data_IF_214391111117
#
_entry.id   IF_214391111117
#
_cell.length_a   1.000
_cell.length_b   1.000
_cell.length_c   1.000
_cell.angle_alpha   90.00
_cell.angle_beta   90.00
_cell.angle_gamma   90.00
#
_symmetry.space_group_name_H-M   'P 1'
#
loop_
_entity.id
_entity.type
_entity.pdbx_description
1 polymer ?
#
# COMPACT_ATOMS: atom_id res chain seq x y z
N UNK A 1 -35.64 27.22 2.94
CA UNK A 1 -35.60 25.82 3.34
C UNK A 1 -35.52 25.87 5.06
N UNK A 2 -34.03 26.62 5.94
CA UNK A 2 -34.50 26.93 7.05
C UNK A 2 -34.94 27.19 8.28
N UNK A 3 -35.14 27.32 9.19
CA UNK A 3 -35.62 28.67 10.22
C UNK A 3 -35.27 29.58 11.10
N UNK A 4 -35.70 30.64 11.44
CA UNK A 4 -35.08 31.56 12.18
C UNK A 4 -34.41 32.29 12.17
N UNK A 5 -33.58 32.68 10.84
CA UNK A 5 -32.89 33.17 9.98
C UNK A 5 -33.63 35.21 10.22
N UNK A 6 -33.29 35.99 10.17
CA UNK A 6 -33.36 37.37 10.08
C UNK A 6 -32.57 38.39 9.36
N UNK A 7 -32.61 39.19 8.92
CA UNK A 7 -32.04 40.35 8.23
C UNK A 7 -32.59 41.61 8.53
N UNK A 8 -31.64 42.65 9.02
CA UNK A 8 -31.97 44.18 8.79
C UNK A 8 -31.88 44.68 7.99
N UNK A 9 -32.81 45.34 6.66
CA UNK A 9 -32.27 45.81 5.81
C UNK A 9 -32.80 47.21 6.08
N UNK A 10 -31.46 48.08 5.55
CA UNK A 10 -31.55 49.37 5.26
C UNK A 10 -32.07 50.38 4.15
N UNK A 11 -33.21 51.00 4.10
CA UNK A 11 -33.62 51.93 2.90
C UNK A 11 -33.52 53.14 2.87
N UNK A 12 -33.04 53.82 1.94
CA UNK A 12 -32.48 55.50 1.96
C UNK A 12 -33.21 55.64 0.47
N UNK A 13 -34.30 56.44 0.67
CA UNK A 13 -34.74 57.09 -1.12
C UNK A 13 -35.34 56.11 -2.06
N UNK A 14 -36.03 54.91 -1.20
CA UNK A 14 -36.13 53.85 -2.12
C UNK A 14 -35.57 52.83 -2.67
N UNK A 15 -34.26 52.89 -2.16
CA UNK A 15 -32.61 52.00 -2.35
C UNK A 15 -32.65 51.16 -1.06
N UNK A 16 -32.34 50.22 -1.46
CA UNK A 16 -31.32 49.69 -0.09
C UNK A 16 -30.61 49.97 -0.12
N UNK A 17 -29.55 50.30 1.05
CA UNK A 17 -28.44 50.66 1.12
C UNK A 17 -27.51 49.62 2.00
N UNK A 18 -28.10 48.79 2.34
CA UNK A 18 -27.46 48.06 3.51
C UNK A 18 -28.43 46.76 3.91
N UNK A 19 -27.62 45.42 4.13
CA UNK A 19 -28.17 44.77 4.67
C UNK A 19 -27.34 43.57 5.55
N UNK A 20 -27.66 43.82 6.57
CA UNK A 20 -27.06 42.62 7.91
C UNK A 20 -27.69 40.97 8.06
N UNK A 21 -27.10 40.46 8.02
CA UNK A 21 -28.05 39.10 9.00
C UNK A 21 -27.84 39.56 10.39
N UNK A 22 -28.95 39.52 11.11
CA UNK A 22 -28.90 39.62 12.47
C UNK A 22 -29.26 38.60 12.60
N UNK A 23 -29.45 37.69 12.59
CA UNK A 23 -29.59 36.26 13.11
C UNK A 23 -29.81 35.10 11.71
N UNK A 24 -28.43 34.48 11.73
CA UNK A 24 -28.05 33.00 10.88
C UNK A 24 -29.09 32.33 10.95
N UNK A 25 -29.86 32.18 11.97
CA UNK A 25 -30.97 30.73 12.00
C UNK A 25 -30.32 29.19 11.87
N UNK A 26 -31.16 28.33 11.78
CA UNK A 26 -30.58 26.98 11.34
C UNK A 26 -31.23 26.19 10.44
N UNK A 27 -30.41 25.52 10.08
CA UNK A 27 -30.68 24.19 8.72
C UNK A 27 -31.31 25.09 7.25
N UNK A 28 -30.72 26.49 7.13
CA UNK A 28 -30.94 26.67 5.39
C UNK A 28 -29.72 26.23 4.54
N UNK A 29 -30.36 25.27 3.79
CA UNK A 29 -29.11 25.27 2.50
C UNK A 29 -29.54 26.25 1.60
N UNK A 30 -30.93 26.86 1.06
CA UNK A 30 -31.23 28.07 0.62
C UNK A 30 -32.21 29.22 1.32
N UNK A 31 -32.08 30.66 1.26
CA UNK A 31 -33.19 31.45 1.40
C UNK A 31 -33.36 32.34 0.71
N UNK A 32 -34.69 32.97 1.01
CA UNK A 32 -35.25 34.46 0.07
C UNK A 32 -35.14 34.81 1.23
N UNK A 33 -34.87 36.00 0.87
CA UNK A 33 -35.14 37.27 1.73
C UNK A 33 -36.69 38.12 1.47
N UNK A 34 -37.47 37.76 2.54
CA UNK A 34 -38.88 38.68 2.62
C UNK A 34 -38.60 39.98 2.58
N UNK A 35 -38.58 40.92 1.53
CA UNK A 35 -38.78 42.02 1.56
C UNK A 35 -40.24 42.74 1.00
N UNK A 36 -41.12 42.13 1.47
CA UNK A 36 -43.00 42.31 1.26
C UNK A 36 -43.11 44.30 1.52
N UNK A 37 -42.85 43.88 3.33
CA UNK A 37 -42.91 45.15 3.83
C UNK A 37 -42.30 46.35 3.47
N UNK A 38 -41.03 46.51 2.31
CA UNK A 38 -40.70 47.64 1.87
C UNK A 38 -40.73 47.72 0.22
N UNK A 39 -41.22 46.34 -0.45
CA UNK A 39 -41.52 46.50 -1.88
C UNK A 39 -42.83 46.61 -2.33
N UNK A 40 -43.75 47.12 -1.50
CA UNK A 40 -45.16 47.61 -1.30
C UNK A 40 -45.63 48.73 -2.77
N UNK A 41 -45.04 49.97 -2.68
CA UNK A 41 -44.64 50.66 -3.62
C UNK A 41 -43.63 50.49 -4.88
N UNK A 42 -42.83 49.54 -5.13
CA UNK A 42 -41.19 49.74 -6.07
C UNK A 42 -42.52 49.04 -7.35
N UNK A 43 -41.61 49.74 -8.05
CA UNK A 43 -41.93 49.72 -9.38
C UNK A 43 -40.64 48.65 -10.01
N UNK A 44 -39.81 48.40 -9.21
CA UNK A 44 -38.51 47.58 -9.64
C UNK A 44 -38.51 46.51 -8.14
N UNK A 45 -38.70 45.49 -8.19
CA UNK A 45 -38.33 44.56 -7.18
C UNK A 45 -36.62 44.23 -6.93
N UNK A 46 -36.71 44.71 -5.59
CA UNK A 46 -34.94 44.28 -5.14
C UNK A 46 -35.00 42.63 -4.77
N UNK A 47 -33.82 41.91 -5.44
CA UNK A 47 -33.03 40.76 -4.96
C UNK A 47 -31.55 40.64 -4.29
N UNK A 48 -31.89 40.17 -3.35
CA UNK A 48 -31.35 40.17 -2.18
C UNK A 48 -30.48 38.37 -2.35
N UNK A 49 -29.30 37.85 -2.14
CA UNK A 49 -29.11 36.35 -2.00
C UNK A 49 -28.14 36.07 -1.01
N UNK A 50 -28.96 35.28 -0.08
CA UNK A 50 -28.32 34.96 1.36
C UNK A 50 -27.27 34.09 0.96
N UNK A 51 -26.14 34.23 1.14
CA UNK A 51 -24.87 33.57 1.00
C UNK A 51 -24.30 32.90 2.65
N UNK A 52 -25.17 31.23 2.41
CA UNK A 52 -25.40 30.54 3.45
C UNK A 52 -23.59 30.05 3.46
N UNK A 53 -22.95 29.53 4.56
CA UNK A 53 -21.53 29.09 5.03
C UNK A 53 -21.48 27.60 4.56
N UNK A 54 -20.60 26.92 4.73
CA UNK A 54 -20.58 25.54 5.00
C UNK A 54 -20.89 25.29 6.50
N UNK A 55 -21.95 24.09 7.36
CA UNK A 55 -22.30 23.75 8.66
C UNK A 55 -21.21 24.21 9.56
N UNK A 56 -19.62 23.93 9.15
CA UNK A 56 -18.85 23.83 10.21
C UNK A 56 -17.81 25.22 9.48
N UNK A 57 -17.80 25.64 9.07
CA UNK A 57 -16.85 26.85 8.17
C UNK A 57 -16.23 26.80 7.19
N UNK A 58 -15.86 27.28 7.16
CA UNK A 58 -14.65 27.17 5.14
C UNK A 58 -13.81 26.61 6.03
N UNK A 59 -12.68 26.02 5.64
CA UNK A 59 -11.40 25.38 6.02
C UNK A 59 -11.85 23.82 7.17
N UNK A 60 -12.81 23.83 7.65
CA UNK A 60 -13.01 22.51 8.67
C UNK A 60 -12.46 21.59 8.12
N UNK A 61 -12.29 21.00 6.68
CA UNK A 61 -12.50 19.78 5.75
C UNK A 61 -11.12 20.40 4.93
N UNK A 62 -10.03 20.58 5.23
CA UNK A 62 -9.33 21.79 4.45
C UNK A 62 -8.90 20.63 3.27
N UNK A 63 -8.94 19.68 3.27
CA UNK A 63 -8.51 18.27 2.50
C UNK A 63 -10.27 17.82 1.68
N UNK A 64 -10.89 18.69 2.06
CA UNK A 64 -12.18 18.16 0.83
C UNK A 64 -12.67 19.55 0.23
N UNK A 65 -12.34 20.53 0.92
CA UNK A 65 -12.72 21.82 0.95
C UNK A 65 -11.40 22.65 -0.30
N UNK A 66 -10.63 22.62 -0.07
CA UNK A 66 -9.12 22.91 -1.18
C UNK A 66 -9.35 22.38 -2.26
N UNK A 67 -9.65 22.60 -3.58
CA UNK A 67 -9.23 21.85 -4.57
C UNK A 67 -8.06 21.77 -5.49
N UNK A 68 -7.53 20.45 -5.12
CA UNK A 68 -6.06 20.44 -5.26
C UNK A 68 -6.03 19.99 -6.66
N UNK A 69 -5.47 20.80 -7.62
CA UNK A 69 -5.00 20.36 -9.02
C UNK A 69 -3.84 19.24 -9.29
N UNK A 70 -3.24 19.19 -8.70
CA UNK A 70 -2.20 18.03 -8.48
C UNK A 70 -2.02 17.70 -7.35
N UNK A 71 -1.46 16.22 -6.78
CA UNK A 71 -1.40 15.55 -5.92
C UNK A 71 0.16 14.62 -6.36
N UNK A 72 1.03 15.21 -5.41
CA UNK A 72 2.47 14.22 -5.73
C UNK A 72 2.16 12.85 -4.65
N UNK A 73 2.87 11.53 -5.33
CA UNK A 73 3.18 10.88 -4.27
C UNK A 73 5.02 10.38 -4.47
N UNK A 74 5.52 10.72 -3.51
CA UNK A 74 7.20 10.65 -3.58
C UNK A 74 6.87 9.33 -2.39
N UNK A 75 8.18 8.33 -3.03
CA UNK A 75 8.47 7.22 -1.98
C UNK A 75 10.27 7.35 -2.37
N UNK A 76 10.87 6.99 -1.32
CA UNK A 76 12.32 6.98 -1.63
C UNK A 76 12.47 5.37 -1.06
N UNK A 77 13.48 4.55 -1.69
CA UNK A 77 14.21 3.29 -1.70
C UNK A 77 16.08 3.34 -1.16
N UNK A 78 15.80 3.18 -0.42
CA UNK A 78 17.25 2.71 -0.16
C UNK A 78 17.56 1.22 0.64
N UNK A 79 19.02 0.88 0.94
CA UNK A 79 19.50 -0.09 1.27
C UNK A 79 19.75 -0.12 3.36
N UNK A 80 19.20 0.94 3.77
CA UNK A 80 19.06 0.92 4.93
C UNK A 80 18.57 -0.14 5.63
N UNK A 81 17.01 -0.45 5.44
CA UNK A 81 16.64 -1.50 6.10
C UNK A 81 16.67 -2.52 5.22
N UNK A 82 16.40 -3.98 5.56
CA UNK A 82 16.95 -4.94 5.10
C UNK A 82 15.40 -5.12 4.35
N UNK A 83 14.56 -4.95 4.10
CA UNK A 83 13.30 -5.20 3.95
C UNK A 83 13.57 -4.91 2.22
N UNK A 84 13.47 -3.51 1.92
CA UNK A 84 13.97 -3.94 0.47
C UNK A 84 15.12 -4.52 -0.39
N UNK A 85 15.25 -5.20 -1.06
CA UNK A 85 15.77 -6.10 -2.02
C UNK A 85 16.84 -6.06 -2.40
N UNK A 86 18.14 -5.62 -2.59
CA UNK A 86 18.81 -4.64 -3.38
C UNK A 86 19.76 -5.61 -4.34
N UNK A 87 19.58 -6.64 -4.39
CA UNK A 87 20.24 -7.75 -5.35
C UNK A 87 19.15 -8.10 -6.59
N UNK A 88 18.49 -7.63 -6.73
CA UNK A 88 17.31 -6.96 -8.15
C UNK A 88 17.03 -6.38 -8.74
N UNK A 89 16.01 -7.00 -9.84
CA UNK A 89 15.89 -5.94 -10.75
C UNK A 89 14.54 -5.95 -11.04
N UNK A 90 14.15 -4.58 -11.20
CA UNK A 90 12.90 -4.43 -11.41
C UNK A 90 12.43 -3.60 -12.66
N UNK A 91 11.12 -4.24 -13.39
CA UNK A 91 10.69 -3.28 -14.63
C UNK A 91 8.79 -2.45 -14.48
N UNK A 92 8.60 -2.52 -13.18
CA UNK A 92 7.25 -2.05 -12.91
C UNK A 92 7.44 -1.55 -11.29
N UNK A 93 6.79 -0.15 -11.34
CA UNK A 93 5.98 0.01 -10.38
C UNK A 93 4.39 0.28 -10.32
N UNK A 94 4.06 0.00 -9.17
CA UNK A 94 2.44 0.28 -8.37
C UNK A 94 2.72 1.08 -7.55
N UNK A 95 0.97 1.75 -7.49
CA UNK A 95 1.06 2.41 -6.76
C UNK A 95 -0.39 1.31 -5.68
N UNK A 96 -0.36 1.16 -4.92
CA UNK A 96 -1.79 0.32 -4.44
C UNK A 96 -2.06 1.02 -3.13
N UNK A 97 -3.24 1.13 -3.17
CA UNK A 97 -4.39 2.26 -2.25
C UNK A 97 -4.85 1.37 -1.06
N UNK A 98 -4.72 1.32 -0.05
CA UNK A 98 -5.45 0.55 0.99
C UNK A 98 -4.94 -0.87 1.29
N UNK A 99 -3.69 -0.83 1.27
CA UNK A 99 -3.61 -2.57 1.37
C UNK A 99 -4.09 -2.99 2.79
N UNK A 100 -4.23 -4.41 3.05
CA UNK A 100 -4.60 -4.27 4.51
C UNK A 100 -3.70 -5.96 5.22
N UNK A 101 -3.50 -5.08 6.62
CA UNK A 101 -2.43 -6.20 6.84
C UNK A 101 -2.80 -7.63 7.13
N UNK A 102 -1.57 -8.60 7.08
CA UNK A 102 -1.37 -9.55 7.10
C UNK A 102 -2.92 -10.45 7.95
N UNK A 103 -3.77 -11.37 7.56
CA UNK A 103 -4.70 -12.06 8.18
C UNK A 103 -5.19 -11.21 9.22
N UNK A 104 -5.91 -10.07 8.56
CA UNK A 104 -6.82 -9.14 9.12
C UNK A 104 -7.61 -8.18 7.76
N UNK A 105 -8.49 -7.29 7.99
CA UNK A 105 -9.14 -6.65 7.40
C UNK A 105 -8.56 -5.24 7.91
N UNK A 106 -7.55 -4.85 8.43
CA UNK A 106 -7.58 -3.55 8.83
C UNK A 106 -6.29 -3.06 7.72
N UNK A 107 -6.32 -1.80 7.57
CA UNK A 107 -5.36 -1.34 6.57
C UNK A 107 -4.20 -1.12 7.28
N UNK A 108 -3.01 -1.63 6.72
CA UNK A 108 -1.52 -1.50 6.81
C UNK A 108 -1.62 -0.23 6.81
N UNK A 109 -0.23 0.26 7.81
CA UNK A 109 -0.09 1.84 7.78
C UNK A 109 1.65 1.74 7.86
N UNK A 110 2.09 0.93 8.18
CA UNK A 110 3.44 0.77 8.24
C UNK A 110 4.74 1.67 6.98
N UNK A 111 5.92 2.46 6.92
CA UNK A 111 6.37 2.83 6.12
C UNK A 111 6.99 1.70 5.13
N UNK A 112 6.86 0.94 5.42
CA UNK A 112 7.32 -0.33 4.22
C UNK A 112 6.92 -1.20 4.40
N UNK A 113 6.91 -2.31 4.00
CA UNK A 113 6.44 -3.97 4.28
C UNK A 113 6.87 -4.93 2.77
N UNK A 114 7.19 -5.90 3.47
CA UNK A 114 7.50 -6.99 2.35
C UNK A 114 6.16 -8.16 2.57
N UNK A 115 5.85 -7.97 1.03
CA UNK A 115 4.67 -8.87 0.38
C UNK A 115 5.44 -10.15 -0.10
N UNK A 116 6.75 -10.55 0.48
CA UNK A 116 7.25 -11.75 0.19
C UNK A 116 7.42 -12.92 1.80
N UNK A 117 7.81 -14.40 1.25
CA UNK A 117 7.68 -15.12 2.33
C UNK A 117 9.22 -14.99 2.51
N UNK A 118 9.90 -15.57 3.80
CA UNK A 118 11.20 -15.69 4.07
C UNK A 118 11.80 -16.63 4.38
N UNK A 119 13.55 -16.97 4.62
CA UNK A 119 13.97 -17.91 5.32
C UNK A 119 14.63 -17.35 6.03
N UNK A 120 15.44 -17.29 7.01
CA UNK A 120 16.48 -17.54 7.82
C UNK A 120 17.26 -18.67 7.75
N UNK A 121 18.55 -18.50 7.53
CA UNK A 121 18.92 -20.31 7.75
C UNK A 121 20.40 -19.92 8.67
N UNK A 122 20.40 -21.07 9.39
CA UNK A 122 21.63 -21.18 10.24
C UNK A 122 23.07 -21.61 9.27
N UNK A 123 23.04 -22.36 8.52
CA UNK A 123 23.96 -22.61 7.75
C UNK A 123 23.54 -22.76 6.28
N UNK A 124 24.46 -22.14 5.12
CA UNK A 124 24.31 -21.89 4.05
C UNK A 124 25.13 -22.53 2.84
N UNK A 125 25.41 -23.32 1.98
CA UNK A 125 26.38 -23.84 1.18
C UNK A 125 25.75 -22.77 -0.46
N UNK A 126 26.99 -22.45 -1.16
CA UNK A 126 26.89 -21.78 -2.14
C UNK A 126 26.12 -20.50 -2.13
N UNK A 127 26.00 -19.76 -3.40
CA UNK A 127 24.89 -18.47 -2.98
C UNK A 127 24.25 -18.88 -4.28
N UNK A 128 22.77 -18.48 -4.06
CA UNK A 128 21.88 -19.00 -5.32
C UNK A 128 21.65 -17.65 -5.97
N UNK A 129 21.35 -18.37 -7.55
CA UNK A 129 20.97 -16.92 -8.42
C UNK A 129 19.42 -16.70 -7.83
N UNK A 130 19.31 -15.03 -8.51
CA UNK A 130 17.81 -14.10 -8.09
C UNK A 130 17.19 -14.93 -9.20
N UNK A 131 16.09 -15.16 -8.90
CA UNK A 131 14.61 -15.97 -9.65
C UNK A 131 15.25 -17.33 -9.89
N UNK A 132 16.12 -18.60 -9.84
CA UNK A 132 16.06 -19.83 -9.68
C UNK A 132 15.38 -20.28 -8.90
N UNK A 133 14.56 -21.68 -9.04
CA UNK A 133 13.68 -22.27 -8.48
C UNK A 133 14.19 -22.92 -7.12
N UNK A 134 13.70 -22.74 -5.95
CA UNK A 134 14.04 -23.11 -4.74
C UNK A 134 13.11 -25.14 -4.05
N UNK A 135 13.52 -25.30 -3.78
CA UNK A 135 12.50 -26.49 -3.36
C UNK A 135 13.11 -27.26 -1.83
N UNK A 136 12.02 -28.04 -1.46
CA UNK A 136 11.99 -28.38 0.14
C UNK A 136 11.40 -29.75 0.08
N UNK A 137 12.21 -30.89 0.14
CA UNK A 137 11.47 -32.14 0.71
C UNK A 137 10.45 -31.97 2.00
N UNK A 138 9.09 -31.65 2.19
CA UNK A 138 8.26 -31.74 3.64
C UNK A 138 7.95 -32.96 4.19
N UNK A 139 8.39 -33.03 5.53
CA UNK A 139 7.92 -34.43 6.00
C UNK A 139 6.86 -35.52 5.50
N UNK A 140 5.79 -34.91 4.63
CA UNK A 140 5.08 -35.69 3.79
C UNK A 140 5.70 -36.43 2.87
N UNK A 141 6.86 -36.44 2.35
CA UNK A 141 7.70 -36.81 0.94
C UNK A 141 7.19 -35.77 -0.08
N UNK A 142 6.55 -34.62 0.08
CA UNK A 142 5.97 -33.71 -1.13
C UNK A 142 6.92 -32.99 -1.04
N UNK A 143 6.88 -32.08 -2.15
CA UNK A 143 8.01 -30.69 -2.38
C UNK A 143 7.11 -29.65 -2.41
N UNK A 144 7.46 -28.52 -1.39
CA UNK A 144 7.85 -27.09 -1.55
C UNK A 144 8.36 -26.64 -2.43
N UNK A 145 7.77 -25.83 -3.56
CA UNK A 145 8.64 -24.58 -4.39
C UNK A 145 8.56 -23.21 -4.00
N UNK A 146 9.50 -22.45 -4.92
CA UNK A 146 9.60 -21.29 -4.34
C UNK A 146 10.35 -20.76 -5.92
N UNK A 147 10.60 -19.43 -6.00
CA UNK A 147 10.94 -18.84 -6.50
C UNK A 147 12.37 -17.75 -5.75
N UNK A 148 13.72 -17.84 -6.16
CA UNK A 148 14.07 -16.41 -5.42
C UNK A 148 13.96 -15.49 -5.74
N UNK A 149 13.54 -14.46 -4.63
CA UNK A 149 13.30 -13.26 -4.96
C UNK A 149 14.56 -12.16 -4.75
N UNK A 150 15.00 -12.56 -3.52
CA UNK A 150 16.19 -11.59 -3.01
C UNK A 150 16.98 -13.09 -1.79
N UNK A 151 18.60 -12.87 -1.33
CA UNK A 151 19.25 -13.78 -0.47
C UNK A 151 20.48 -12.51 -0.31
N UNK A 152 20.18 -12.37 1.29
CA UNK A 152 21.39 -11.46 1.58
C UNK A 152 22.13 -12.65 2.71
N UNK A 153 23.34 -13.37 2.00
CA UNK A 153 24.43 -13.80 2.64
C UNK A 153 25.15 -13.57 4.00
N UNK A 154 24.89 -12.19 4.34
CA UNK A 154 25.85 -11.91 5.42
C UNK A 154 24.18 -12.36 7.06
N UNK A 155 23.62 -11.70 6.37
CA UNK A 155 22.10 -12.02 7.11
C UNK A 155 21.82 -13.67 7.18
N UNK A 156 22.16 -14.13 5.60
CA UNK A 156 21.57 -15.59 5.63
C UNK A 156 20.00 -15.58 5.47
N UNK A 157 19.51 -14.52 5.24
CA UNK A 157 17.94 -14.52 5.13
C UNK A 157 17.55 -14.55 3.29
N UNK A 158 17.24 -15.65 2.83
CA UNK A 158 16.67 -15.73 1.45
C UNK A 158 15.07 -14.82 1.70
N UNK A 159 14.49 -14.04 0.72
CA UNK A 159 13.14 -13.78 0.09
C UNK A 159 12.74 -14.71 -0.97
N UNK A 160 11.21 -15.07 -0.95
CA UNK A 160 11.28 -15.87 -2.18
C UNK A 160 9.14 -15.63 -2.18
N UNK A 161 9.05 -16.22 -3.51
CA UNK A 161 7.71 -15.81 -4.11
C UNK A 161 7.26 -17.20 -4.48
N UNK A 162 6.23 -17.79 -4.39
CA UNK A 162 5.33 -19.06 -4.76
C UNK A 162 4.55 -18.48 -5.83
N UNK A 163 5.07 -18.33 -7.34
CA UNK A 163 4.20 -17.74 -8.29
C UNK A 163 3.57 -19.03 -9.20
N UNK A 164 2.23 -19.03 -9.56
CA UNK A 164 1.38 -20.00 -10.37
C UNK A 164 2.57 -20.99 -11.45
N UNK A 165 3.21 -20.31 -12.03
CA UNK A 165 3.90 -20.84 -12.78
C UNK A 165 4.96 -21.99 -12.35
N UNK A 166 4.88 -22.20 -11.63
CA UNK A 166 5.77 -23.10 -10.83
C UNK A 166 4.74 -25.01 -10.49
N UNK A 167 3.41 -24.36 -10.80
CA UNK A 167 2.71 -25.55 -11.29
C UNK A 167 2.04 -25.87 -12.36
N UNK A 168 2.52 -25.21 -13.55
CA UNK A 168 2.16 -25.79 -14.92
C UNK A 168 3.00 -27.17 -15.51
N UNK A 169 1.95 -27.73 -15.72
CA UNK A 169 2.57 -29.15 -16.14
C UNK A 169 3.44 -29.21 -17.35
N UNK A 170 3.11 -28.14 -18.05
CA UNK A 170 3.91 -27.99 -19.71
C UNK A 170 4.42 -26.71 -19.26
N UNK A 171 5.30 -25.85 -18.28
CA UNK A 171 5.48 -25.10 -18.04
C UNK A 171 5.65 -23.52 -18.67
N UNK A 172 3.93 -23.50 -18.97
CA UNK A 172 3.85 -22.45 -20.06
C UNK A 172 2.41 -21.75 -19.84
N UNK A 173 1.40 -22.95 -19.30
CA UNK A 173 0.15 -22.20 -19.46
C UNK A 173 -0.51 -23.18 -18.46
N UNK A 174 -2.03 -23.31 -17.71
CA UNK A 174 -2.57 -23.81 -17.09
C UNK A 174 -3.16 -24.90 -17.31
N UNK A 175 -2.88 -25.21 -18.73
CA UNK A 175 -3.67 -26.81 -19.38
C UNK A 175 -3.79 -28.01 -18.87
N UNK A 176 -4.30 -28.34 -18.56
CA UNK A 176 -4.53 -29.70 -17.66
C UNK A 176 -3.48 -30.76 -17.84
N UNK A 177 -3.30 -31.30 -16.75
CA UNK A 177 -2.14 -32.92 -16.88
C UNK A 177 -2.55 -33.54 -16.16
N UNK A 178 -1.85 -34.70 -16.68
CA UNK A 178 -1.70 -36.47 -15.68
C UNK A 178 -0.37 -35.87 -14.06
N UNK A 179 -1.43 -36.04 -12.92
CA UNK A 179 -1.13 -35.60 -11.83
C UNK A 179 -1.33 -34.32 -10.80
N UNK A 180 -1.97 -33.51 -11.96
CA UNK A 180 -2.20 -32.15 -11.22
C UNK A 180 -3.06 -32.24 -9.55
N UNK A 181 -3.52 -33.14 -9.24
CA UNK A 181 -3.98 -33.45 -7.84
C UNK A 181 -2.91 -33.58 -6.93
N UNK A 182 -1.50 -33.84 -7.59
CA UNK A 182 -0.71 -33.68 -6.66
C UNK A 182 0.60 -32.99 -6.84
N UNK A 183 0.55 -32.39 -8.06
CA UNK A 183 1.79 -31.94 -8.32
C UNK A 183 1.12 -30.31 -8.56
N UNK A 184 -0.12 -30.29 -8.47
CA UNK A 184 -0.66 -28.63 -8.81
C UNK A 184 -0.71 -27.84 -7.32
N UNK A 185 -0.59 -28.73 -6.50
CA UNK A 185 -0.51 -28.10 -4.59
C UNK A 185 0.09 -26.78 -4.65
N UNK A 186 -0.05 -26.05 -4.02
CA UNK A 186 0.96 -25.22 -3.41
C UNK A 186 0.94 -25.52 -2.36
N UNK A 187 2.18 -25.85 -1.87
CA UNK A 187 2.75 -26.56 -0.23
C UNK A 187 3.57 -25.23 0.09
N UNK A 188 3.53 -24.96 1.19
CA UNK A 188 4.29 -24.01 2.16
C UNK A 188 5.36 -24.79 2.66
N UNK A 189 6.50 -24.38 2.72
CA UNK A 189 7.67 -24.66 3.36
C UNK A 189 7.76 -24.66 4.53
N UNK A 190 8.12 -25.71 5.26
CA UNK A 190 7.90 -25.90 6.48
C UNK A 190 9.48 -25.66 7.27
N UNK A 191 9.15 -25.49 8.89
CA UNK A 191 10.74 -25.07 9.60
C UNK A 191 10.57 -26.32 10.20
N UNK A 192 12.17 -27.28 9.22
CA UNK A 192 12.42 -27.93 9.26
C UNK A 192 13.90 -28.84 9.47
N UNK A 193 14.51 -29.97 9.69
CA UNK A 193 15.75 -30.29 9.49
C UNK A 193 16.03 -30.46 7.65
N UNK A 194 15.05 -30.73 6.99
CA UNK A 194 15.08 -30.40 5.38
C UNK A 194 15.45 -29.25 4.68
N UNK A 195 16.47 -29.38 4.09
CA UNK A 195 17.60 -28.39 3.51
C UNK A 195 16.78 -27.68 2.01
N UNK A 196 16.59 -26.63 2.25
CA UNK A 196 16.07 -26.02 1.32
C UNK A 196 17.49 -26.07 0.33
N UNK A 197 17.34 -26.28 -0.87
CA UNK A 197 18.40 -26.59 -2.01
C UNK A 197 17.63 -26.09 -3.60
N UNK A 198 18.55 -25.46 -4.55
CA UNK A 198 18.80 -24.82 -5.52
C UNK A 198 19.27 -25.52 -6.73
N UNK A 199 18.89 -25.83 -8.04
CA UNK A 199 19.89 -25.97 -9.38
C UNK A 199 21.40 -25.25 -9.11
N UNK A 200 21.61 -24.05 -8.22
CA UNK A 200 22.86 -23.25 -8.39
C UNK A 200 23.53 -24.18 -7.64
N UNK A 201 23.08 -25.18 -7.39
CA UNK A 201 24.36 -26.05 -6.08
C UNK A 201 23.77 -25.44 -4.64
N UNK A 202 23.25 -24.30 -4.34
CA UNK A 202 22.66 -23.72 -2.51
C UNK A 202 21.95 -25.03 -2.11
N UNK A 203 22.40 -24.77 -0.69
CA UNK A 203 21.64 -25.67 0.05
C UNK A 203 21.69 -24.68 1.20
N UNK A 204 20.53 -24.65 2.39
CA UNK A 204 20.15 -23.93 3.38
C UNK A 204 19.60 -24.62 4.08
N UNK A 205 19.98 -24.64 5.25
CA UNK A 205 19.64 -25.25 6.38
C UNK A 205 18.70 -24.63 7.76
N UNK A 206 17.01 -24.13 7.86
CA UNK A 206 16.73 -23.22 8.30
C UNK A 206 16.93 -23.35 10.11
N UNK A 207 17.02 -22.19 10.57
CA UNK A 207 17.19 -21.93 11.82
C UNK A 207 15.56 -21.91 12.67
N UNK A 208 15.61 -22.95 12.96
CA UNK A 208 14.20 -23.23 13.29
C UNK A 208 13.96 -22.81 14.57
N UNK A 209 14.58 -22.28 15.55
CA UNK A 209 14.54 -21.58 16.89
C UNK A 209 14.74 -20.29 16.77
N UNK A 210 14.94 -19.31 15.16
CA UNK A 210 14.79 -17.78 15.47
C UNK A 210 13.26 -17.50 15.10
N UNK A 211 13.24 -16.57 16.30
CA UNK A 211 11.55 -16.09 15.92
C UNK A 211 11.78 -14.55 16.40
N UNK A 212 12.58 -14.04 15.83
CA UNK A 212 13.31 -12.38 15.81
C UNK A 212 13.34 -11.59 14.73
N UNK A 213 12.78 -10.49 15.07
CA UNK A 213 13.12 -9.46 13.39
C UNK A 213 14.15 -9.12 13.63
N UNK A 214 15.36 -9.43 14.62
CA UNK A 214 16.32 -8.76 14.78
C UNK A 214 17.86 -9.57 14.62
N UNK A 215 18.89 -9.80 13.95
CA UNK A 215 20.04 -10.83 13.89
C UNK A 215 21.11 -9.92 14.33
N UNK A 216 21.93 -10.82 14.87
CA UNK A 216 23.37 -10.47 14.85
C UNK A 216 24.71 -10.84 14.06
N UNK A 217 25.11 -9.85 13.42
CA UNK A 217 26.13 -10.31 12.24
C UNK A 217 27.48 -9.60 12.97
N UNK A 218 28.53 -10.13 13.34
CA UNK A 218 29.98 -10.39 14.14
C UNK A 218 29.64 -9.30 15.22
N UNK A 219 29.62 -7.89 15.13
CA UNK A 219 29.62 -7.39 16.70
C UNK A 219 28.33 -6.21 16.38
N UNK A 220 27.62 -6.42 14.85
CA UNK A 220 26.67 -5.26 14.53
C UNK A 220 24.98 -6.08 14.64
N UNK A 221 24.19 -5.58 15.33
CA UNK A 221 22.43 -5.83 15.37
C UNK A 221 21.87 -5.32 14.05
N UNK A 222 21.81 -6.18 13.16
CA UNK A 222 20.48 -5.90 11.85
C UNK A 222 19.49 -6.43 12.06
N UNK A 223 18.55 -5.46 11.56
CA UNK A 223 17.17 -5.66 11.65
C UNK A 223 17.05 -6.30 10.48
N UNK A 224 15.74 -7.16 10.44
CA UNK A 224 16.12 -7.82 9.09
C UNK A 224 14.52 -7.40 8.16
N UNK A 225 13.64 -6.08 8.75
CA UNK A 225 12.57 -5.70 7.75
C UNK A 225 11.37 -6.52 8.23
N UNK A 226 11.14 -8.00 8.88
CA UNK A 226 10.05 -8.65 8.86
C UNK A 226 10.63 -9.49 10.02
N UNK A 227 9.26 -9.91 10.88
CA UNK A 227 9.29 -10.69 12.34
C UNK A 227 9.53 -12.38 11.42
N UNK A 228 10.53 -12.98 11.93
CA UNK A 228 10.83 -14.77 12.05
C UNK A 228 9.88 -15.55 13.00
N UNK A 229 9.40 -16.42 12.84
CA UNK A 229 8.54 -17.58 13.46
C UNK A 229 9.16 -18.72 13.15
N UNK A 230 9.96 -19.53 14.11
CA UNK A 230 10.62 -20.62 13.52
C UNK A 230 11.85 -20.53 12.22
N UNK A 231 12.14 -19.28 12.42
CA UNK A 231 13.11 -18.84 11.07
C UNK A 231 12.07 -19.17 9.62
N UNK A 232 10.58 -18.81 9.92
CA UNK A 232 9.86 -18.25 8.76
C UNK A 232 9.45 -17.20 8.84
N UNK A 233 9.11 -16.79 7.97
CA UNK A 233 8.47 -15.13 7.76
C UNK A 233 7.42 -14.92 6.44
N UNK A 234 6.21 -14.57 6.90
CA UNK A 234 4.96 -14.45 5.84
C UNK A 234 4.99 -12.92 5.40
N UNK A 235 4.24 -12.75 4.43
CA UNK A 235 4.31 -11.84 3.71
C UNK A 235 3.48 -10.67 5.15
N UNK A 236 3.70 -9.42 5.09
CA UNK A 236 3.28 -8.47 5.69
C UNK A 236 1.91 -7.55 5.60
N UNK A 237 1.54 -8.14 4.36
CA UNK A 237 0.36 -7.33 3.55
C UNK A 237 -0.34 -8.68 3.15
N UNK A 238 -2.09 -8.22 3.23
CA UNK A 238 -3.20 -9.99 2.46
C UNK A 238 -2.38 -9.40 0.77
N UNK A 239 -2.03 -10.72 0.06
CA UNK A 239 -1.98 -11.06 -1.29
C UNK A 239 -3.69 -10.48 -1.98
N UNK A 240 -3.33 -9.88 -2.48
CA UNK A 240 -4.65 -8.87 -3.59
C UNK A 240 -5.22 -8.04 -2.57
N UNK A 241 -4.85 -7.59 -1.14
CA UNK A 241 -5.33 -6.21 -0.91
C UNK A 241 -5.13 -4.87 -1.33
N UNK A 242 -6.03 -4.33 -1.00
CA UNK A 242 -6.31 -2.52 -1.63
C UNK A 242 -6.34 -2.51 -3.31
N UNK A 243 -6.40 -1.39 -3.77
CA UNK A 243 -6.95 -0.76 -5.19
C UNK A 243 -5.45 -0.50 -5.76
N UNK A 244 -5.64 -1.11 -7.10
CA UNK A 244 -4.36 -0.71 -7.95
C UNK A 244 -4.33 0.91 -8.66
N UNK A 245 -3.82 1.98 -8.17
CA UNK A 245 -4.64 3.04 -9.01
C UNK A 245 -3.13 3.46 -9.88
N UNK A 246 -2.32 2.84 -10.15
CA UNK A 246 -1.15 3.24 -11.21
C UNK A 246 -0.60 1.87 -10.90
N UNK A 247 0.19 2.17 -12.53
CA UNK A 247 0.82 1.09 -13.08
C UNK A 247 1.80 1.50 -13.94
N UNK A 248 2.82 1.52 -13.56
CA UNK A 248 4.20 2.05 -14.29
C UNK A 248 4.96 1.04 -15.55
N UNK A 249 5.00 0.31 -16.32
CA UNK A 249 5.88 -0.79 -17.83
C UNK A 249 7.14 0.31 -17.85
N UNK A 250 8.41 -0.09 -17.36
CA UNK A 250 9.78 0.78 -17.73
C UNK A 250 10.91 -0.48 -18.00
N UNK A 251 11.77 0.16 -18.90
CA UNK A 251 12.90 -0.69 -19.09
C UNK A 251 13.65 -0.98 -17.56
N UNK A 252 14.27 -2.30 -17.69
CA UNK A 252 14.52 -2.86 -16.80
C UNK A 252 15.69 -2.19 -15.60
N UNK A 253 15.55 -1.72 -14.52
CA UNK A 253 16.16 -1.34 -13.95
C UNK A 253 16.89 -1.99 -12.66
N UNK A 254 18.32 -2.43 -12.53
CA UNK A 254 18.89 -3.33 -11.87
C UNK A 254 19.67 -2.38 -10.45
N UNK A 255 19.08 -3.15 -9.43
CA UNK A 255 19.31 -2.51 -8.02
C UNK A 255 21.16 -2.68 -7.65
N UNK A 256 21.29 -1.51 -6.82
CA UNK A 256 22.64 -1.27 -6.11
C UNK A 256 21.92 -1.27 -4.77
N UNK A 257 23.01 -2.30 -3.68
CA UNK A 257 23.17 -1.07 -2.43
C UNK A 257 23.60 0.10 -2.33
N UNK A 258 24.67 0.43 -2.98
CA UNK A 258 25.06 2.03 -2.99
C UNK A 258 23.97 3.12 -3.48
N UNK A 259 22.92 2.51 -4.19
CA UNK A 259 21.80 3.73 -4.80
C UNK A 259 20.94 3.58 -3.96
N UNK A 260 20.41 5.17 -3.64
CA UNK A 260 18.83 5.72 -3.49
C UNK A 260 18.31 5.82 -4.91
N UNK A 261 16.77 5.14 -4.23
CA UNK A 261 16.08 5.02 -5.72
C UNK A 261 14.81 6.15 -5.52
N UNK A 262 14.66 7.19 -6.35
CA UNK A 262 13.65 7.75 -5.66
C UNK A 262 12.64 7.78 -6.88
N UNK A 263 11.33 7.39 -6.76
CA UNK A 263 9.88 7.36 -7.31
C UNK A 263 9.17 8.53 -6.73
N UNK A 264 8.50 9.11 -8.08
CA UNK A 264 7.60 10.41 -8.39
C UNK A 264 6.50 10.33 -9.14
N UNK A 265 5.27 10.30 -8.76
CA UNK A 265 4.24 10.12 -9.11
C UNK A 265 3.36 11.45 -9.23
N UNK A 266 2.86 11.92 -10.42
CA UNK A 266 2.18 13.18 -10.34
C UNK A 266 0.75 13.24 -10.79
N UNK A 267 -0.23 13.11 -10.24
CA UNK A 267 -1.31 12.44 -10.38
C UNK A 267 -2.17 13.95 -10.86
N UNK A 268 -2.71 14.38 -11.42
CA UNK A 268 -3.44 15.82 -12.24
C UNK A 268 -4.93 15.35 -12.11
N UNK A 269 -5.70 16.18 -11.41
CA UNK A 269 -7.18 15.90 -11.96
C UNK A 269 -8.42 17.08 -12.53
#
# INVERSE_FOLDING_TARGET
DGTGGKVVVDVISGKITNAIVSSGGKGYTYGLVDLGSINANASTKAKLIPIIPPSKGHGHNAYEELGTDRVLVYARFGGDNKDFPLDTKFAQVQLVKNPTSIGTTSIYFGDSFSSLNAFKFSTTSGNPTIGEKITQTLGSGLKAVGYVASYDAETKVMKYIQDRSLYFGNSTDQTDYVGISTQGQVLAFESSTNQISAPSGFSGSIETTFSLGITTVGSKNVGLGVTFTNGLATPEINKGSGDIIYIDNRATITRNSRQKEDVKIILEF
#
